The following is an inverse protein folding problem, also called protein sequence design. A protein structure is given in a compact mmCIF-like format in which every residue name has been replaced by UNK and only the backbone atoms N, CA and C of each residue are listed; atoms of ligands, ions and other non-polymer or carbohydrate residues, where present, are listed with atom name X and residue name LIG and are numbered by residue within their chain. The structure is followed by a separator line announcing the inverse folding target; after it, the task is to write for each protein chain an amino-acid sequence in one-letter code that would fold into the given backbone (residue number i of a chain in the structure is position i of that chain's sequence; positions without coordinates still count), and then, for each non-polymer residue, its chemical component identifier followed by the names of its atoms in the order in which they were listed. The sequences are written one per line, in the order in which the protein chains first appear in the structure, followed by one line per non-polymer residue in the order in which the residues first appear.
data_IF_760083830641
#
_entry.id   IF_760083830641
#
_cell.length_a   1.000
_cell.length_b   1.000
_cell.length_c   1.000
_cell.angle_alpha   90.00
_cell.angle_beta   90.00
_cell.angle_gamma   90.00
#
_symmetry.space_group_name_H-M   'P 1'
#
loop_
_entity.id
_entity.type
_entity.pdbx_description
1 polymer ?
#
# COMPACT_ATOMS: atom_id res chain seq x y z
N UNK A 1 14.48 -6.25 -8.79
CA UNK A 1 13.27 -5.94 -8.43
C UNK A 1 12.63 -6.54 -9.36
N UNK A 2 11.70 -7.56 -9.38
CA UNK A 2 10.53 -8.55 -10.32
C UNK A 2 9.75 -7.53 -10.55
N UNK A 3 9.32 -6.46 -10.95
CA UNK A 3 8.38 -5.48 -11.43
C UNK A 3 8.32 -5.10 -13.09
N UNK A 4 7.73 -5.40 -13.29
CA UNK A 4 7.25 -4.42 -15.27
C UNK A 4 7.72 -3.10 -15.09
N UNK A 5 8.07 -3.03 -15.17
CA UNK A 5 8.96 -1.27 -15.17
C UNK A 5 8.22 -0.63 -16.41
N UNK A 6 7.58 -1.31 -17.37
CA UNK A 6 6.79 -0.69 -18.67
C UNK A 6 5.16 -0.36 -18.67
N UNK A 7 5.14 -1.02 -17.50
CA UNK A 7 3.66 -0.61 -17.13
C UNK A 7 3.14 0.22 -16.47
N UNK A 8 2.11 1.01 -16.68
CA UNK A 8 1.67 2.51 -15.83
C UNK A 8 1.70 1.82 -14.44
N UNK A 9 2.01 1.26 -13.74
CA UNK A 9 1.42 0.60 -11.88
C UNK A 9 2.38 1.20 -11.19
N UNK A 10 1.82 1.44 -10.18
CA UNK A 10 2.46 1.18 -8.37
C UNK A 10 2.12 -0.18 -7.97
N UNK A 11 2.90 -0.72 -7.26
CA UNK A 11 2.48 -2.10 -6.39
C UNK A 11 2.89 -1.91 -4.79
N UNK A 12 2.60 -2.67 -4.31
CA UNK A 12 2.93 -2.75 -2.62
C UNK A 12 3.42 -4.18 -3.05
N UNK A 13 5.12 -4.10 -2.15
CA UNK A 13 5.82 -5.37 -1.95
C UNK A 13 5.21 -6.01 -0.35
N UNK A 14 4.65 -7.12 0.34
CA UNK A 14 4.46 -7.44 1.43
C UNK A 14 5.59 -8.29 2.13
N UNK A 15 6.30 -8.93 1.42
CA UNK A 15 7.56 -9.41 1.82
C UNK A 15 8.97 -8.40 1.97
N UNK A 16 8.80 -7.26 1.25
CA UNK A 16 10.04 -6.10 1.35
C UNK A 16 9.48 -5.21 1.79
N UNK A 17 8.39 -4.87 2.25
CA UNK A 17 7.90 -4.07 2.93
C UNK A 17 8.17 -2.75 2.22
N UNK A 18 7.84 -2.46 0.92
CA UNK A 18 8.20 -1.62 -0.11
C UNK A 18 6.98 -0.92 -0.94
N UNK A 19 6.62 0.39 -1.18
CA UNK A 19 6.15 0.62 -2.42
C UNK A 19 6.83 0.69 -3.73
N UNK A 20 6.74 0.11 -4.44
CA UNK A 20 7.03 0.54 -5.86
C UNK A 20 6.25 1.50 -7.02
N UNK A 21 7.22 2.63 -7.39
CA UNK A 21 6.43 3.32 -8.35
C UNK A 21 7.11 3.29 -9.42
N UNK A 22 6.11 2.62 -10.85
CA UNK A 22 7.27 2.47 -12.19
C UNK A 22 7.17 3.85 -12.56
N UNK A 23 8.79 4.00 -13.19
CA UNK A 23 9.05 5.22 -13.42
C UNK A 23 7.84 6.03 -14.62
N UNK A 24 6.77 5.00 -15.57
CA UNK A 24 6.28 5.28 -16.35
C UNK A 24 4.99 5.95 -15.67
N UNK A 25 4.34 5.93 -14.47
CA UNK A 25 3.11 6.66 -13.99
C UNK A 25 3.64 7.83 -13.52
N UNK A 26 5.01 8.13 -13.64
CA UNK A 26 5.15 9.96 -13.23
C UNK A 26 4.85 10.84 -14.88
N UNK A 27 4.20 10.30 -15.32
CA UNK A 27 3.83 11.51 -16.38
C UNK A 27 2.27 12.14 -16.30
N UNK A 28 1.73 12.95 -17.35
CA UNK A 28 0.81 13.16 -17.34
C UNK A 28 -0.70 12.09 -17.34
N UNK A 29 -1.57 12.18 -16.64
CA UNK A 29 -1.97 13.05 -15.58
C UNK A 29 -1.61 12.96 -14.38
N UNK A 30 -0.77 12.38 -13.96
CA UNK A 30 -0.50 11.73 -12.27
C UNK A 30 0.46 12.56 -12.12
N UNK A 31 1.64 13.46 -13.02
CA UNK A 31 2.86 13.87 -12.75
C UNK A 31 2.77 14.92 -13.55
N UNK A 32 3.24 16.10 -13.72
CA UNK A 32 3.85 16.90 -14.58
C UNK A 32 4.60 17.77 -13.82
N UNK A 33 5.60 18.58 -14.22
CA UNK A 33 6.51 19.61 -14.07
C UNK A 33 5.46 20.73 -14.37
N UNK A 34 5.16 21.55 -13.23
CA UNK A 34 4.22 22.58 -13.34
C UNK A 34 2.87 22.69 -12.73
N UNK A 35 2.12 21.01 -12.68
CA UNK A 35 0.95 20.40 -12.09
C UNK A 35 0.98 21.72 -10.73
N UNK A 36 -0.18 21.91 -10.42
CA UNK A 36 -0.84 22.76 -8.85
C UNK A 36 -0.59 21.54 -7.81
N UNK A 37 0.36 22.36 -6.96
CA UNK A 37 0.33 21.26 -5.70
C UNK A 37 -0.83 20.48 -5.46
N UNK A 38 -2.11 20.74 -5.18
CA UNK A 38 -3.15 20.43 -4.87
C UNK A 38 -3.77 19.27 -6.07
N UNK A 39 -3.60 19.45 -7.59
CA UNK A 39 -3.82 18.16 -8.28
C UNK A 39 -2.41 17.04 -8.24
N UNK A 40 -1.54 17.36 -7.99
CA UNK A 40 -0.41 16.68 -7.09
C UNK A 40 -0.34 15.67 -6.18
N UNK A 41 -0.87 16.45 -5.23
CA UNK A 41 -1.38 15.81 -4.05
C UNK A 41 -2.85 14.74 -4.51
N UNK A 42 -3.69 14.93 -5.27
CA UNK A 42 -5.09 14.15 -5.51
C UNK A 42 -4.65 13.19 -6.28
N UNK A 43 -3.77 13.35 -7.32
CA UNK A 43 -3.61 12.25 -8.39
C UNK A 43 -1.95 11.36 -7.76
N UNK A 44 -0.95 12.08 -7.68
CA UNK A 44 0.36 10.80 -7.08
C UNK A 44 0.02 10.79 -6.10
N UNK A 45 -0.18 11.46 -4.98
CA UNK A 45 -0.69 12.06 -3.51
C UNK A 45 -1.58 10.61 -2.99
N UNK A 46 -2.61 10.36 -4.32
CA UNK A 46 -3.51 9.02 -3.89
C UNK A 46 -3.18 7.76 -4.22
N UNK A 47 -2.11 7.87 -5.25
CA UNK A 47 -1.77 6.48 -5.59
C UNK A 47 -0.70 5.88 -4.91
N UNK A 48 0.31 6.89 -3.95
CA UNK A 48 0.89 6.57 -3.06
C UNK A 48 0.47 5.51 -1.66
N UNK A 49 -0.69 6.95 -1.61
CA UNK A 49 -1.73 6.02 0.10
C UNK A 49 -2.20 5.52 -0.46
N UNK A 50 -2.52 4.96 -1.73
CA UNK A 50 -3.49 3.85 -2.11
C UNK A 50 -2.23 2.32 -1.82
N UNK A 51 -1.39 2.61 -2.18
CA UNK A 51 -0.82 1.43 -2.34
C UNK A 51 0.48 1.38 -0.97
N UNK A 52 0.50 2.75 -0.10
CA UNK A 52 0.68 2.40 1.68
C UNK A 52 -0.17 2.06 2.26
N UNK A 53 -1.37 1.74 1.81
CA UNK A 53 -2.94 1.06 2.76
C UNK A 53 -3.02 -0.27 2.22
N UNK A 54 -2.35 -1.05 1.65
CA UNK A 54 -2.12 -2.31 0.84
C UNK A 54 -0.73 -2.57 2.60
N UNK A 55 -0.49 -1.64 2.59
CA UNK A 55 0.31 -2.49 3.74
C UNK A 55 -0.15 -2.94 5.01
N UNK A 56 -1.49 -2.05 5.40
CA UNK A 56 -2.53 -2.21 6.62
C UNK A 56 -3.80 -2.75 6.64
N UNK A 57 -4.44 -3.27 5.27
CA UNK A 57 -5.63 -3.54 5.40
C UNK A 57 -5.54 -4.61 4.23
N UNK A 58 -6.32 -5.76 4.15
CA UNK A 58 -6.38 -7.35 3.50
C UNK A 58 -5.21 -8.16 4.18
N UNK A 59 -4.28 -8.42 3.02
CA UNK A 59 -3.33 -9.42 3.54
C UNK A 59 -2.59 -8.49 4.12
N UNK A 60 -2.02 -7.40 3.54
CA UNK A 60 -0.84 -6.68 4.63
C UNK A 60 -1.67 -6.38 5.61
N UNK A 61 -1.94 -6.52 6.48
CA UNK A 61 -2.49 -6.83 7.68
C UNK A 61 -1.78 -7.61 8.65
N UNK A 62 -1.23 -8.69 8.00
CA UNK A 62 -0.87 -9.87 8.37
C UNK A 62 0.97 -9.83 8.51
N UNK A 63 1.06 -9.08 8.03
CA UNK A 63 3.08 -8.66 7.59
C UNK A 63 3.46 -8.03 8.44
N UNK A 64 4.32 -8.06 9.21
CA UNK A 64 5.32 -7.00 10.13
C UNK A 64 6.22 -6.06 9.44
N UNK A 65 6.53 -5.34 9.95
CA UNK A 65 7.51 -4.20 9.26
C UNK A 65 8.61 -4.65 8.67
N UNK A 66 9.02 -5.93 9.02
CA UNK A 66 9.86 -6.67 8.08
C UNK A 66 9.44 -7.70 6.91
N UNK A 67 8.40 -7.81 6.63
CA UNK A 67 7.46 -8.34 6.11
C UNK A 67 7.39 -10.47 6.11
N UNK A 68 7.76 -10.46 7.58
CA UNK A 68 7.67 -11.52 8.11
C UNK A 68 5.71 -11.40 8.34
N UNK A 69 5.26 -12.60 8.04
CA UNK A 69 3.60 -13.31 8.63
C UNK A 69 3.85 -13.29 10.14
N UNK A 70 3.02 -12.33 10.81
CA UNK A 70 2.72 -12.59 11.99
C UNK A 70 1.70 -11.43 12.71
N UNK A 71 1.30 -12.13 13.19
CA UNK A 71 -0.12 -11.18 13.86
C UNK A 71 0.63 -9.87 15.05
N UNK A 72 0.68 -9.38 14.89
CA UNK A 72 1.27 -8.10 15.30
C UNK A 72 0.36 -7.08 16.00
N UNK A 73 -0.93 -7.02 15.84
CA UNK A 73 -2.20 -5.91 15.98
C UNK A 73 -2.11 -6.42 17.67
N UNK A 74 -2.61 -5.38 18.48
CA UNK A 74 -3.09 -5.40 20.13
C UNK A 74 -4.80 -6.40 19.73
N UNK A 75 -5.13 -6.96 20.76
CA UNK A 75 -6.60 -7.81 20.41
C UNK A 75 -7.89 -6.76 20.50
N UNK A 76 -7.53 -5.66 21.12
CA UNK A 76 -8.44 -4.51 21.17
C UNK A 76 -8.49 -4.05 19.40
N UNK A 77 -7.48 -3.55 19.03
CA UNK A 77 -7.02 -3.08 17.44
C UNK A 77 -7.68 -4.10 16.53
N UNK A 78 -7.35 -5.10 16.65
CA UNK A 78 -7.52 -6.61 16.10
C UNK A 78 -9.66 -6.45 16.07
N UNK A 79 -10.17 -6.18 17.32
CA UNK A 79 -11.61 -6.44 17.41
C UNK A 79 -12.27 -5.65 16.64
N UNK A 80 -11.77 -4.05 16.56
CA UNK A 80 -11.73 -2.57 15.99
C UNK A 80 -12.10 -3.15 14.68
N UNK A 81 -11.26 -3.55 13.80
CA UNK A 81 -10.45 -3.95 12.37
C UNK A 81 -11.66 -5.24 12.17
N UNK A 82 -11.86 -6.23 12.65
CA UNK A 82 -12.70 -7.83 12.71
C UNK A 82 -13.88 -7.42 11.74
N UNK A 83 -14.72 -6.13 13.00
CA UNK A 83 -15.93 -5.96 12.74
C UNK A 83 -16.11 -5.39 11.44
N UNK A 84 -14.70 -4.75 10.48
CA UNK A 84 -14.81 -4.46 9.48
C UNK A 84 -14.84 -5.51 8.42
N UNK A 85 -14.30 -7.20 8.82
CA UNK A 85 -14.13 -7.98 7.96
C UNK A 85 -12.87 -8.24 7.39
N UNK A 86 -11.79 -7.59 7.61
CA UNK A 86 -10.36 -8.00 7.00
C UNK A 86 -9.12 -7.48 7.90
N UNK A 87 -8.92 -9.26 8.67
CA UNK A 87 -7.82 -9.11 9.49
C UNK A 87 -7.41 -10.86 9.37
N UNK A 88 -5.66 -10.65 10.14
CA UNK A 88 -5.89 -11.45 10.55
C UNK A 88 -5.93 -12.85 11.69
N UNK A 89 -6.24 -13.96 10.28
CA UNK A 89 -7.28 -15.14 10.87
C UNK A 89 -6.16 -16.01 11.38
N UNK A 90 -5.67 -15.83 12.95
CA UNK A 90 -5.03 -16.68 13.78
C UNK A 90 -5.94 -17.52 14.44
N UNK A 91 -5.65 -19.06 13.74
CA UNK A 91 -6.84 -20.11 14.62
C UNK A 91 -7.15 -19.85 15.82
N UNK A 92 -8.19 -19.98 16.15
CA UNK A 92 -8.67 -20.41 17.85
C UNK A 92 -8.60 -21.47 17.77
#
# INVERSE_FOLDING_TARGET
WSHDWAKVNADYSLLENSVVLAAVILQHPFYSFGLPSSVKMGTLGWVIGHELNHAFYGPGSNFDEYGNKRCWWSADARNNLYNTGEMCQGSV
#
